data_IF_166793638682
#
_entry.id   IF_166793638682
#
_cell.length_a   1.000
_cell.length_b   1.000
_cell.length_c   1.000
_cell.angle_alpha   90.00
_cell.angle_beta   90.00
_cell.angle_gamma   90.00
#
_symmetry.space_group_name_H-M   'P 1'
#
loop_
_entity.id
_entity.type
_entity.pdbx_description
1 polymer ?
#
# COMPACT_ATOMS: atom_id res chain seq x y z
N UNK A 1 54.96 -4.99 -30.65
CA UNK A 1 54.75 -4.68 -29.99
C UNK A 1 52.99 -4.59 -29.72
N UNK A 2 52.75 -5.67 -28.91
CA UNK A 2 51.18 -6.17 -29.11
C UNK A 2 50.60 -5.29 -27.60
N UNK A 3 49.94 -4.18 -27.50
CA UNK A 3 49.50 -3.44 -26.30
C UNK A 3 47.80 -3.96 -26.02
N UNK A 4 47.95 -4.68 -25.55
CA UNK A 4 46.58 -5.33 -24.87
C UNK A 4 45.49 -3.91 -23.84
N UNK A 5 44.72 -3.61 -24.73
CA UNK A 5 43.70 -2.64 -23.60
C UNK A 5 42.78 -3.14 -23.13
N UNK A 6 43.10 -3.85 -21.53
CA UNK A 6 41.96 -4.33 -20.84
C UNK A 6 40.96 -3.00 -20.82
N UNK A 7 39.38 -3.11 -20.90
CA UNK A 7 38.12 -2.62 -20.62
C UNK A 7 37.65 -3.34 -19.47
N UNK A 8 37.77 -2.72 -18.13
CA UNK A 8 37.48 -2.37 -17.06
C UNK A 8 35.59 -2.30 -17.09
N UNK A 9 34.79 -3.13 -16.99
CA UNK A 9 33.47 -3.03 -17.22
C UNK A 9 33.19 -2.47 -15.21
N UNK A 10 32.83 -1.43 -15.55
CA UNK A 10 32.38 -0.29 -14.37
C UNK A 10 31.53 -1.43 -13.72
N UNK A 11 30.41 -2.06 -13.43
CA UNK A 11 29.31 -2.58 -12.43
C UNK A 11 28.78 -1.67 -11.72
N UNK A 12 28.01 -0.98 -12.10
CA UNK A 12 27.18 0.60 -11.57
C UNK A 12 26.44 -0.67 -10.53
N UNK A 13 27.11 -0.59 -9.29
CA UNK A 13 25.89 -1.07 -7.91
C UNK A 13 24.82 -0.59 -7.88
N UNK A 14 23.79 -0.85 -8.32
CA UNK A 14 22.57 -0.08 -8.14
C UNK A 14 22.32 -0.17 -6.71
N UNK A 15 21.92 0.59 -6.15
CA UNK A 15 21.88 1.22 -4.65
C UNK A 15 20.61 0.94 -4.57
N UNK A 16 19.98 -0.46 -4.75
CA UNK A 16 18.41 -0.36 -4.20
C UNK A 16 17.45 -0.16 -2.86
N UNK A 17 17.15 1.11 -2.89
CA UNK A 17 16.65 2.08 -2.12
C UNK A 17 16.31 1.02 -0.85
N UNK A 18 16.66 0.74 0.15
CA UNK A 18 16.31 -0.46 1.04
C UNK A 18 14.96 0.43 1.94
N UNK A 19 14.05 -0.87 2.17
CA UNK A 19 13.35 -0.42 3.00
C UNK A 19 13.96 -0.34 4.85
N UNK A 20 14.65 0.82 4.91
CA UNK A 20 15.09 0.86 6.40
C UNK A 20 14.44 1.34 7.22
N UNK A 21 15.01 0.34 8.31
CA UNK A 21 13.67 -0.53 9.39
C UNK A 21 15.06 -0.04 10.54
N UNK A 22 14.77 0.49 11.69
CA UNK A 22 15.63 0.29 12.76
C UNK A 22 16.03 -0.55 13.55
N UNK A 23 15.06 -1.36 14.00
CA UNK A 23 15.01 -2.03 14.88
C UNK A 23 14.88 -3.58 13.97
N UNK A 24 15.21 -4.58 14.61
CA UNK A 24 15.42 -6.02 13.95
C UNK A 24 15.62 -7.02 15.47
N UNK A 25 14.85 -8.10 15.26
CA UNK A 25 14.53 -9.00 15.94
C UNK A 25 13.82 -10.82 15.02
N UNK A 26 14.50 -11.50 15.62
CA UNK A 26 14.78 -12.69 14.84
C UNK A 26 13.73 -13.45 15.78
N UNK A 27 12.40 -14.40 14.98
CA UNK A 27 11.24 -15.07 15.68
C UNK A 27 11.09 -16.20 14.42
N UNK A 28 10.75 -17.60 14.87
CA UNK A 28 9.99 -18.65 14.26
C UNK A 28 8.76 -18.78 13.96
N UNK A 29 7.96 -18.45 12.63
CA UNK A 29 6.45 -18.40 12.62
C UNK A 29 6.00 -19.42 12.98
N UNK A 30 4.84 -19.90 14.07
CA UNK A 30 4.25 -20.35 14.28
C UNK A 30 2.89 -21.02 13.59
N UNK A 31 2.59 -20.35 13.08
CA UNK A 31 0.65 -20.30 12.35
C UNK A 31 0.92 -18.87 11.47
N UNK A 32 -0.04 -18.74 10.52
CA UNK A 32 -0.64 -18.00 9.56
C UNK A 32 -2.03 -18.35 10.19
N UNK A 33 -2.12 -17.10 10.31
CA UNK A 33 -3.64 -16.32 10.88
C UNK A 33 -4.64 -15.98 9.85
N UNK A 34 -4.09 -15.34 8.85
CA UNK A 34 -5.21 -14.62 7.98
C UNK A 34 -3.74 -13.71 6.58
N UNK A 35 -4.36 -13.66 5.42
CA UNK A 35 -3.31 -13.11 4.79
C UNK A 35 -2.27 -12.21 4.44
N UNK A 36 -2.34 -11.84 5.97
CA UNK A 36 -1.00 -10.74 6.61
C UNK A 36 -0.60 -10.54 8.02
N UNK A 37 -1.66 -11.74 8.31
CA UNK A 37 -1.29 -11.67 9.95
C UNK A 37 -0.95 -13.07 10.17
N UNK A 38 0.48 -13.39 11.29
CA UNK A 38 1.41 -14.58 11.60
C UNK A 38 0.99 -14.54 13.15
N UNK A 39 0.71 -15.70 13.98
CA UNK A 39 1.71 -15.66 15.18
C UNK A 39 3.00 -16.35 15.32
N UNK A 40 3.65 -15.91 15.93
CA UNK A 40 5.51 -16.55 16.75
C UNK A 40 5.08 -17.34 17.48
N UNK A 41 5.84 -18.15 17.82
CA UNK A 41 6.28 -19.17 18.79
C UNK A 41 6.41 -19.04 19.74
N UNK A 42 6.83 -17.66 20.22
CA UNK A 42 6.82 -16.90 21.46
C UNK A 42 5.52 -16.46 22.14
N UNK A 43 4.43 -16.42 21.24
CA UNK A 43 3.14 -15.85 21.41
C UNK A 43 2.65 -14.88 20.71
N UNK A 44 3.42 -13.97 20.70
CA UNK A 44 3.88 -12.91 19.82
C UNK A 44 2.59 -12.41 18.59
N UNK A 45 1.49 -11.69 18.04
CA UNK A 45 1.17 -11.76 16.92
C UNK A 45 1.82 -10.30 16.33
N UNK A 46 2.49 -10.79 14.75
CA UNK A 46 2.54 -9.91 13.88
C UNK A 46 1.71 -9.47 12.67
N UNK A 47 1.04 -7.98 12.65
CA UNK A 47 0.61 -7.92 11.42
C UNK A 47 1.74 -7.22 10.26
N UNK A 48 1.35 -8.17 9.11
CA UNK A 48 2.00 -7.48 7.83
C UNK A 48 2.00 -6.06 7.95
N UNK A 49 2.61 -5.11 7.86
CA UNK A 49 2.81 -3.55 7.66
C UNK A 49 2.66 -3.44 6.15
N UNK A 50 2.20 -2.28 5.84
CA UNK A 50 2.35 -1.61 4.33
C UNK A 50 1.82 -2.32 2.99
N UNK A 51 0.56 -3.13 3.37
CA UNK A 51 0.29 -4.48 2.85
C UNK A 51 -1.23 -4.47 3.22
N UNK A 52 -2.43 -4.68 2.34
CA UNK A 52 -3.64 -5.18 2.33
C UNK A 52 -3.78 -6.91 1.63
N UNK A 53 -3.80 -7.43 2.44
CA UNK A 53 -4.12 -9.28 1.74
C UNK A 53 -5.43 -9.36 0.78
N UNK A 54 -4.81 -9.86 -0.48
CA UNK A 54 -6.10 -10.59 -1.13
C UNK A 54 -6.76 -11.55 -0.62
N UNK A 55 -7.80 -12.15 -1.19
CA UNK A 55 -8.65 -13.88 -1.02
C UNK A 55 -7.59 -14.53 -0.90
N UNK A 56 -7.56 -15.53 0.06
CA UNK A 56 -6.76 -16.82 -0.30
C UNK A 56 -5.04 -16.23 -0.07
N UNK A 57 -5.01 -15.45 -0.10
CA UNK A 57 -3.27 -14.96 0.38
C UNK A 57 -2.74 -15.47 1.46
N UNK A 58 -3.51 -15.85 2.33
CA UNK A 58 -3.36 -16.98 3.29
C UNK A 58 -2.49 -17.63 3.32
N UNK A 59 -2.34 -18.83 2.10
CA UNK A 59 -1.91 -19.95 1.88
C UNK A 59 -0.28 -19.52 0.88
N UNK A 60 -0.35 -17.88 0.25
CA UNK A 60 0.80 -17.60 -0.34
C UNK A 60 1.59 -17.28 0.51
N UNK A 61 1.18 -16.28 1.72
CA UNK A 61 2.25 -15.96 3.50
C UNK A 61 2.56 -17.63 3.29
N UNK A 62 1.59 -17.99 3.72
CA UNK A 62 1.93 -19.71 4.46
C UNK A 62 3.26 -20.59 3.98
N UNK A 63 3.37 -20.20 2.74
CA UNK A 63 4.25 -20.90 2.14
C UNK A 63 5.54 -19.92 1.70
N UNK A 64 5.52 -18.67 2.40
CA UNK A 64 6.63 -18.02 2.51
C UNK A 64 7.40 -17.85 3.83
N UNK A 65 6.65 -18.26 4.63
CA UNK A 65 6.99 -18.24 6.23
C UNK A 65 6.22 -19.17 7.28
N UNK A 66 5.68 -19.88 6.97
CA UNK A 66 4.96 -21.17 8.08
C UNK A 66 6.27 -22.04 8.15
N UNK A 67 6.17 -21.91 9.54
CA UNK A 67 7.74 -23.04 10.06
C UNK A 67 9.23 -22.29 10.33
N UNK A 68 8.91 -21.24 9.28
CA UNK A 68 10.65 -20.30 9.05
C UNK A 68 11.02 -19.68 9.89
N UNK A 69 12.18 -18.93 10.31
CA UNK A 69 13.01 -17.96 11.21
C UNK A 69 12.80 -16.83 10.29
N UNK A 70 12.26 -15.97 10.46
CA UNK A 70 11.89 -14.67 10.10
C UNK A 70 12.32 -12.98 10.76
N UNK A 71 13.05 -12.22 10.18
CA UNK A 71 13.20 -10.93 10.67
C UNK A 71 12.46 -10.34 10.62
N UNK A 72 12.09 -9.56 11.97
CA UNK A 72 10.65 -8.66 12.20
C UNK A 72 11.46 -7.36 12.73
N UNK A 73 11.26 -6.35 11.61
CA UNK A 73 11.98 -5.33 11.35
C UNK A 73 10.44 -3.99 11.72
N UNK A 74 11.01 -3.08 12.50
CA UNK A 74 9.90 -2.27 12.95
C UNK A 74 10.05 -0.68 13.24
N UNK A 75 9.58 -0.09 12.66
CA UNK A 75 9.55 1.38 12.60
C UNK A 75 8.86 1.81 14.37
N UNK A 76 10.22 2.23 14.97
CA UNK A 76 10.11 2.33 17.18
C UNK A 76 9.73 3.97 17.15
N UNK A 77 10.33 4.54 16.10
CA UNK A 77 10.72 6.10 16.14
C UNK A 77 9.06 6.83 15.39
N UNK A 78 8.67 6.11 14.90
CA UNK A 78 6.89 6.60 14.02
C UNK A 78 5.86 6.40 15.39
N UNK A 79 6.20 5.53 16.32
CA UNK A 79 5.63 5.81 17.60
C UNK A 79 4.43 3.80 17.01
N UNK A 80 5.09 3.09 16.60
CA UNK A 80 4.45 1.81 16.55
C UNK A 80 4.39 0.90 17.28
N UNK A 81 3.45 1.58 18.42
CA UNK A 81 2.66 0.55 19.32
C UNK A 81 2.28 -0.13 18.78
N UNK A 82 2.00 -1.57 19.17
CA UNK A 82 1.08 -2.68 19.11
C UNK A 82 -0.27 -2.01 18.63
N UNK A 83 -1.27 -2.66 17.81
CA UNK A 83 -2.19 -2.17 17.35
C UNK A 83 -2.76 -2.01 18.56
N UNK A 84 -4.44 -1.20 18.14
CA UNK A 84 -5.91 -1.58 18.98
C UNK A 84 -5.94 -3.50 19.57
N UNK A 85 -5.60 -4.34 18.69
CA UNK A 85 -5.93 -5.76 18.84
C UNK A 85 -4.36 -6.09 19.44
N UNK A 86 -3.31 -5.39 19.79
CA UNK A 86 -2.19 -6.05 20.51
C UNK A 86 -1.07 -6.54 19.63
N UNK A 87 -1.24 -6.47 17.99
CA UNK A 87 -0.49 -7.41 17.45
C UNK A 87 0.88 -6.05 17.06
N UNK A 88 1.95 -6.88 16.84
CA UNK A 88 2.88 -5.66 16.04
C UNK A 88 2.80 -5.53 14.85
N UNK A 89 2.85 -4.59 14.25
CA UNK A 89 3.09 -3.77 12.94
C UNK A 89 4.28 -3.85 12.78
N UNK A 90 4.35 -4.20 11.76
CA UNK A 90 6.42 -5.08 11.38
C UNK A 90 6.25 -5.15 9.64
N UNK A 91 7.57 -5.39 9.13
CA UNK A 91 7.95 -5.93 7.85
C UNK A 91 8.71 -7.38 8.28
N UNK A 92 8.20 -8.01 7.38
CA UNK A 92 8.95 -9.77 7.80
C UNK A 92 10.00 -9.65 6.64
N UNK A 93 11.45 -10.02 7.06
CA UNK A 93 11.95 -10.53 5.61
C UNK A 93 12.86 -12.19 6.52
N UNK A 94 12.40 -12.84 5.03
CA UNK A 94 13.22 -14.53 5.59
C UNK A 94 14.60 -14.72 4.36
N UNK A 95 14.91 -14.95 4.69
CA UNK A 95 16.69 -15.24 4.68
C UNK A 95 16.93 -14.19 3.53
N UNK A 96 16.57 -12.60 3.57
CA UNK A 96 17.05 -11.68 3.25
C UNK A 96 15.77 -11.17 2.19
N UNK A 97 15.21 -11.86 1.66
CA UNK A 97 13.94 -11.63 1.45
C UNK A 97 12.72 -10.93 1.64
N UNK A 98 12.02 -9.69 1.19
CA UNK A 98 10.98 -8.88 1.84
C UNK A 98 9.92 -9.74 1.66
N UNK A 99 8.96 -10.24 2.50
CA UNK A 99 8.28 -10.83 2.29
C UNK A 99 6.92 -9.92 1.14
N UNK A 100 6.74 -9.00 2.37
CA UNK A 100 5.49 -8.64 1.36
C UNK A 100 5.52 -7.73 0.21
N UNK A 101 6.77 -7.29 -0.11
CA UNK A 101 7.25 -7.52 -1.22
C UNK A 101 7.13 -8.62 -2.05
N UNK A 102 7.39 -10.05 -2.18
CA UNK A 102 7.02 -10.95 -2.69
C UNK A 102 5.67 -11.30 -2.95
N UNK A 103 4.44 -11.19 -1.72
CA UNK A 103 3.09 -10.98 -1.85
C UNK A 103 2.67 -10.07 -2.99
N UNK A 104 3.05 -8.84 -2.65
CA UNK A 104 2.70 -7.61 -4.11
C UNK A 104 3.52 -8.41 -5.49
N UNK A 105 4.28 -8.71 -5.40
CA UNK A 105 4.65 -8.89 -7.00
C UNK A 105 4.33 -10.21 -7.45
N UNK A 106 3.50 -11.14 -6.55
CA UNK A 106 2.76 -12.31 -7.16
C UNK A 106 1.04 -11.34 -7.70
N UNK A 107 0.79 -10.44 -6.82
CA UNK A 107 -0.40 -10.20 -6.62
C UNK A 107 -1.65 -10.73 -5.67
N UNK A 108 -0.85 -11.40 -4.39
CA UNK A 108 -1.48 -11.77 -3.10
C UNK A 108 -2.01 -10.44 -1.87
N UNK A 109 -1.51 -9.54 -2.74
CA UNK A 109 -2.12 -8.34 -2.04
C UNK A 109 -1.75 -7.24 -2.85
N UNK A 110 -2.33 -6.16 -1.99
CA UNK A 110 -2.64 -4.20 -2.55
C UNK A 110 -1.57 -4.12 -1.66
N UNK A 111 -0.78 -2.66 -2.12
CA UNK A 111 -0.48 -1.62 -0.77
C UNK A 111 -1.36 -1.08 -0.45
N UNK A 112 -0.83 -0.87 1.28
CA UNK A 112 -1.76 -0.23 1.76
C UNK A 112 -2.35 1.43 1.81
N UNK A 113 -3.25 1.66 2.56
CA UNK A 113 -3.06 3.64 3.06
C UNK A 113 -2.27 3.53 3.60
N UNK A 114 -1.69 3.12 4.94
CA UNK A 114 -0.93 3.46 5.67
C UNK A 114 0.67 2.28 5.30
N UNK A 115 1.55 3.20 5.36
CA UNK A 115 2.99 2.31 4.73
C UNK A 115 4.00 2.68 6.07
N UNK A 116 4.43 2.56 7.26
CA UNK A 116 5.59 3.19 8.28
C UNK A 116 6.77 2.82 7.41
N UNK A 117 7.16 3.60 7.75
CA UNK A 117 9.29 4.05 7.47
C UNK A 117 8.99 4.91 6.35
N UNK A 118 10.60 5.14 6.15
CA UNK A 118 10.94 6.08 4.47
C UNK A 118 11.43 4.82 3.98
N UNK A 119 11.14 5.08 2.27
CA UNK A 119 11.79 4.29 1.09
C UNK A 119 10.74 2.85 1.31
N UNK A 120 9.86 2.31 2.01
CA UNK A 120 9.34 1.62 2.01
C UNK A 120 8.43 1.49 0.87
N UNK A 121 7.83 2.81 0.80
CA UNK A 121 6.71 3.31 0.03
C UNK A 121 7.11 2.57 -1.64
N UNK A 122 8.14 3.25 -2.00
CA UNK A 122 8.34 3.25 -3.02
C UNK A 122 8.93 1.80 -3.79
N UNK A 123 9.38 0.94 -2.78
CA UNK A 123 9.56 -0.22 -2.70
C UNK A 123 8.33 -1.21 -3.05
N UNK A 124 7.81 -1.15 -2.25
CA UNK A 124 6.02 -1.54 -2.33
C UNK A 124 5.20 -0.94 -3.10
N UNK A 125 5.25 -0.06 -3.97
CA UNK A 125 4.16 0.60 -4.98
C UNK A 125 4.75 -0.35 -5.98
N UNK A 126 6.63 -0.07 -6.62
CA UNK A 126 7.09 -0.55 -7.01
C UNK A 126 6.59 -2.07 -7.76
N UNK A 127 6.90 -3.06 -6.42
CA UNK A 127 5.82 -4.99 -6.56
C UNK A 127 4.82 -4.45 -6.73
N UNK A 128 3.68 -3.79 -6.50
CA UNK A 128 2.60 -3.39 -6.93
C UNK A 128 2.03 -3.13 -8.34
N UNK A 129 3.30 -2.26 -8.77
CA UNK A 129 2.99 -2.21 -10.28
C UNK A 129 3.50 -3.32 -10.55
N UNK A 130 4.70 -3.50 -10.99
CA UNK A 130 4.62 -4.78 -11.57
C UNK A 130 3.74 -6.29 -11.82
N UNK A 131 2.83 -6.34 -10.71
CA UNK A 131 2.13 -7.80 -10.38
C UNK A 131 0.92 -7.42 -10.90
N UNK A 132 0.63 -5.53 -11.10
CA UNK A 132 -0.56 -5.31 -11.68
C UNK A 132 -0.05 -5.16 -13.27
N UNK A 133 1.13 -4.54 -13.61
CA UNK A 133 0.89 -4.52 -15.01
C UNK A 133 1.45 -6.29 -16.12
N UNK A 134 1.73 -7.00 -15.04
CA UNK A 134 1.63 -8.47 -15.66
C UNK A 134 0.36 -9.20 -15.48
N UNK A 135 -0.63 -8.28 -15.05
CA UNK A 135 -1.83 -9.23 -14.52
C UNK A 135 -1.89 -10.41 -13.83
N UNK A 136 -0.94 -10.52 -12.90
CA UNK A 136 -0.39 -11.62 -11.72
C UNK A 136 -1.92 -11.55 -10.33
N UNK A 137 -2.30 -12.50 -10.10
CA UNK A 137 -2.97 -12.77 -8.71
C UNK A 137 -4.27 -12.23 -8.97
N UNK A 138 -4.44 -11.02 -7.67
CA UNK A 138 -6.08 -10.50 -8.10
C UNK A 138 -6.09 -9.57 -9.34
N UNK A 139 -5.03 -8.81 -9.93
CA UNK A 139 -4.55 -8.18 -11.69
C UNK A 139 -5.36 -8.90 -12.04
N UNK A 140 -5.16 -10.25 -12.32
CA UNK A 140 -5.57 -11.56 -13.46
C UNK A 140 -7.26 -11.15 -13.79
N UNK A 141 -8.21 -10.52 -12.83
CA UNK A 141 -9.20 -10.80 -12.92
C UNK A 141 -9.93 -9.21 -13.14
N UNK A 142 -8.87 -8.17 -13.27
CA UNK A 142 -9.99 -6.93 -13.44
C UNK A 142 -10.58 -6.49 -12.78
N UNK A 143 -10.93 -7.31 -11.48
CA UNK A 143 -11.51 -6.68 -10.10
C UNK A 143 -10.27 -5.53 -9.00
N UNK A 144 -9.23 -5.69 -9.38
CA UNK A 144 -8.14 -4.77 -8.30
C UNK A 144 -8.45 -3.55 -8.24
N UNK A 145 -9.21 -2.84 -9.42
CA UNK A 145 -9.46 -1.88 -9.42
C UNK A 145 -11.15 -1.17 -9.28
N UNK A 146 -11.71 -0.20 -8.64
CA UNK A 146 -13.51 -0.56 -9.27
C UNK A 146 -12.91 1.10 -9.85
N UNK A 147 -14.24 1.50 -10.76
CA UNK A 147 -14.29 2.60 -11.14
C UNK A 147 -14.63 3.30 -10.33
N UNK A 148 -14.16 4.77 -10.21
CA UNK A 148 -14.58 5.71 -9.35
C UNK A 148 -15.89 6.25 -9.31
N UNK A 149 -16.95 5.99 -10.47
CA UNK A 149 -18.01 6.29 -11.02
C UNK A 149 -18.82 5.50 -10.90
N UNK A 150 -18.66 4.18 -10.37
CA UNK A 150 -19.53 3.15 -10.29
C UNK A 150 -20.36 3.03 -8.87
N UNK A 151 -20.91 3.72 -8.25
CA UNK A 151 -21.61 3.72 -6.95
C UNK A 151 -21.56 2.61 -6.66
N UNK A 152 -22.46 1.41 -7.25
CA UNK A 152 -22.68 0.42 -6.72
C UNK A 152 -21.88 -0.90 -6.21
N UNK A 153 -20.69 -0.66 -7.37
CA UNK A 153 -19.52 -1.75 -6.72
C UNK A 153 -18.92 -0.98 -5.56
N UNK A 154 -18.38 0.21 -5.57
CA UNK A 154 -18.26 1.08 -4.47
C UNK A 154 -18.87 0.53 -3.31
N UNK A 155 -20.08 0.95 -3.17
CA UNK A 155 -20.94 0.71 -1.96
C UNK A 155 -21.09 -0.86 -1.53
N UNK A 156 -20.75 -1.98 -2.26
CA UNK A 156 -20.70 -3.26 -2.15
C UNK A 156 -19.18 -3.42 -1.38
N UNK A 157 -18.52 -2.59 -1.46
CA UNK A 157 -17.11 -2.62 -1.03
C UNK A 157 -16.87 -1.61 0.07
N UNK A 158 -18.20 -1.29 1.14
CA UNK A 158 -18.31 -0.85 2.45
C UNK A 158 -17.10 -1.39 3.26
N UNK A 159 -16.92 -0.89 4.05
CA UNK A 159 -16.55 -1.25 5.34
C UNK A 159 -14.95 -1.68 4.80
N UNK A 160 -14.61 -2.59 3.36
CA UNK A 160 -13.45 -2.63 3.03
C UNK A 160 -12.61 -2.35 2.26
N UNK A 161 -11.59 -2.27 2.00
CA UNK A 161 -10.09 -1.66 1.64
C UNK A 161 -10.47 -1.86 0.37
N UNK A 162 -10.32 -0.70 -0.52
CA UNK A 162 -10.95 -0.43 -2.24
C UNK A 162 -9.33 0.14 -2.93
N UNK A 163 -9.31 0.10 -4.27
CA UNK A 163 -8.10 1.16 -4.86
C UNK A 163 -9.44 1.19 -5.66
N UNK A 164 -9.88 2.54 -5.93
CA UNK A 164 -10.47 3.33 -7.31
C UNK A 164 -9.85 4.03 -7.80
N UNK A 165 -10.03 4.26 -9.31
CA UNK A 165 -10.05 5.05 -10.34
C UNK A 165 -10.85 5.87 -11.20
N UNK A 166 -10.55 7.32 -11.36
CA UNK A 166 -11.20 8.24 -12.16
C UNK A 166 -10.81 9.04 -12.40
N UNK A 167 -11.49 9.61 -13.43
CA UNK A 167 -11.14 11.10 -13.42
C UNK A 167 -12.07 12.15 -12.34
N UNK A 168 -10.90 12.79 -12.04
CA UNK A 168 -11.81 14.58 -10.76
C UNK A 168 -12.09 15.12 -11.77
N UNK A 169 -13.13 15.47 -11.25
CA UNK A 169 -14.42 16.32 -12.23
C UNK A 169 -14.45 17.54 -11.48
N UNK A 170 -14.33 17.87 -9.75
CA UNK A 170 -14.12 18.82 -8.93
C UNK A 170 -13.44 18.64 -8.03
N UNK A 171 -12.69 19.77 -7.45
CA UNK A 171 -12.05 19.96 -5.94
C UNK A 171 -13.16 21.38 -5.15
N UNK A 172 -13.86 21.19 -4.30
CA UNK A 172 -14.18 21.87 -3.43
C UNK A 172 -13.60 21.88 -1.80
N UNK A 173 -13.80 23.11 -1.76
CA UNK A 173 -13.54 23.27 0.47
C UNK A 173 -14.35 23.56 0.65
N UNK A 174 -14.79 22.78 2.05
CA UNK A 174 -16.20 22.88 2.64
C UNK A 174 -15.60 23.08 4.75
N UNK A 175 -15.68 24.04 5.08
CA UNK A 175 -14.80 23.83 6.50
C UNK A 175 -13.66 23.55 6.86
N UNK A 176 -13.41 22.39 7.30
CA UNK A 176 -12.11 21.67 7.15
C UNK A 176 -11.49 20.66 6.98
N UNK A 177 -12.50 20.66 5.50
CA UNK A 177 -12.37 19.17 4.61
C UNK A 177 -12.44 19.70 3.43
N UNK A 178 -11.20 19.22 2.29
CA UNK A 178 -11.01 19.32 1.06
C UNK A 178 -11.89 18.00 0.50
N UNK A 179 -12.58 18.08 -0.86
CA UNK A 179 -13.93 17.27 -1.18
C UNK A 179 -13.49 17.24 -2.91
N UNK A 180 -12.93 15.85 -3.14
CA UNK A 180 -12.00 15.54 -4.37
C UNK A 180 -13.19 14.66 -5.17
N UNK A 181 -13.68 14.76 -6.16
CA UNK A 181 -15.53 14.50 -6.37
C UNK A 181 -15.44 13.82 -7.87
N UNK A 182 -15.46 12.38 -8.09
CA UNK A 182 -15.18 11.86 -9.19
C UNK A 182 -16.60 11.78 -10.01
N UNK A 183 -17.59 12.30 -9.36
CA UNK A 183 -18.89 12.71 -9.76
C UNK A 183 -19.67 14.02 -10.10
N UNK A 184 -20.08 14.59 -10.92
CA UNK A 184 -20.91 15.89 -10.94
C UNK A 184 -22.20 15.92 -9.39
N UNK A 185 -22.31 14.77 -9.19
CA UNK A 185 -23.50 14.49 -8.16
C UNK A 185 -22.59 14.21 -7.46
N UNK A 186 -21.99 14.07 -6.10
CA UNK A 186 -21.10 13.71 -5.48
C UNK A 186 -21.55 12.46 -4.91
N UNK A 187 -22.83 12.73 -4.84
CA UNK A 187 -23.79 11.07 -4.03
C UNK A 187 -23.28 9.89 -5.16
N UNK A 188 -23.21 10.02 -6.36
CA UNK A 188 -23.46 9.23 -7.89
C UNK A 188 -21.84 8.36 -8.00
N UNK A 189 -20.70 8.73 -7.55
CA UNK A 189 -19.47 8.12 -7.18
C UNK A 189 -18.83 8.56 -6.26
N UNK A 190 -17.18 8.16 -6.36
CA UNK A 190 -16.67 8.47 -5.01
C UNK A 190 -15.95 9.69 -4.71
N UNK A 191 -16.60 10.20 -3.72
CA UNK A 191 -15.57 11.37 -2.91
C UNK A 191 -14.47 10.92 -2.05
N UNK A 192 -13.10 11.85 -2.30
CA UNK A 192 -12.28 11.28 -1.61
C UNK A 192 -12.14 12.78 -0.50
N UNK A 193 -12.23 12.29 0.17
CA UNK A 193 -11.96 13.75 1.41
C UNK A 193 -10.13 13.75 2.10
N UNK A 194 -9.96 14.89 2.43
CA UNK A 194 -8.73 15.20 3.17
C UNK A 194 -9.08 16.49 3.78
N UNK A 195 -8.66 15.96 4.96
CA UNK A 195 -8.72 17.05 6.86
C UNK A 195 -7.76 18.08 6.52
N UNK A 196 -8.18 19.11 6.02
CA UNK A 196 -6.90 20.62 6.30
C UNK A 196 -6.11 20.23 7.03
N UNK A 197 -5.94 19.45 8.66
CA UNK A 197 -4.76 19.13 9.26
C UNK A 197 -3.64 18.25 8.01
N UNK A 198 -3.87 17.75 7.24
CA UNK A 198 -3.00 16.82 6.37
C UNK A 198 -2.44 17.18 5.47
N UNK A 199 -3.36 18.64 4.76
CA UNK A 199 -2.94 19.12 3.45
C UNK A 199 -1.19 19.58 3.49
N UNK A 200 -0.64 19.85 4.51
CA UNK A 200 0.38 20.24 4.56
C UNK A 200 1.35 18.90 4.40
N UNK A 201 1.00 17.39 4.12
CA UNK A 201 1.58 16.27 4.16
C UNK A 201 1.64 16.23 2.62
N UNK A 202 0.24 16.33 1.96
CA UNK A 202 0.27 16.44 0.60
C UNK A 202 0.92 17.48 -0.13
N UNK A 203 0.99 18.44 0.21
CA UNK A 203 1.90 19.29 -0.51
C UNK A 203 3.13 19.55 -0.34
N UNK A 204 3.91 19.15 0.37
CA UNK A 204 4.89 18.38 0.67
C UNK A 204 5.36 17.41 -0.13
N UNK A 205 4.47 16.24 -0.37
CA UNK A 205 4.83 15.09 -1.35
C UNK A 205 4.24 16.08 -2.91
N UNK A 206 3.87 17.06 -3.34
CA UNK A 206 3.35 17.19 -4.58
C UNK A 206 2.63 17.29 -5.01
N UNK A 207 1.58 16.88 -4.15
CA UNK A 207 -0.18 16.98 -4.21
C UNK A 207 -0.63 18.39 -3.97
N UNK A 208 -1.05 19.02 -4.99
CA UNK A 208 -2.18 20.49 -4.33
C UNK A 208 -3.30 19.60 -4.69
N UNK A 209 -4.43 19.59 -3.98
CA UNK A 209 -5.56 18.93 -4.47
C UNK A 209 -6.75 19.51 -6.00
N UNK A 210 -6.51 20.97 -5.73
CA UNK A 210 -7.19 21.68 -6.64
C UNK A 210 -6.47 21.43 -7.96
N UNK A 211 -5.32 20.79 -7.99
CA UNK A 211 -4.55 20.79 -9.14
C UNK A 211 -4.83 18.95 -9.94
N UNK A 212 -5.48 18.55 -9.14
CA UNK A 212 -6.33 17.23 -9.53
C UNK A 212 -7.35 17.55 -10.22
N UNK A 213 -8.32 18.10 -10.69
CA UNK A 213 -9.39 18.66 -11.32
C UNK A 213 -8.92 18.15 -13.06
N UNK A 214 -9.95 17.64 -13.46
CA UNK A 214 -9.30 17.13 -14.89
C UNK A 214 -8.29 15.67 -14.97
N UNK A 215 -7.65 15.40 -14.31
CA UNK A 215 -6.58 14.79 -14.06
C UNK A 215 -7.06 13.04 -13.63
N UNK A 216 -6.54 12.06 -14.24
CA UNK A 216 -6.93 10.89 -13.52
C UNK A 216 -6.34 10.21 -12.67
N UNK A 217 -6.67 9.84 -11.45
CA UNK A 217 -5.93 9.23 -10.38
C UNK A 217 -6.21 8.15 -9.94
N UNK A 218 -5.80 6.84 -9.07
CA UNK A 218 -6.20 6.04 -8.13
C UNK A 218 -6.09 6.33 -6.54
N UNK A 219 -6.98 5.95 -6.13
CA UNK A 219 -7.23 6.45 -4.57
C UNK A 219 -7.31 4.95 -3.61
N UNK A 220 -6.82 4.55 -2.77
CA UNK A 220 -6.33 4.12 -2.09
C UNK A 220 -7.24 3.65 -0.73
N UNK A 221 -8.24 3.38 0.14
CA UNK A 221 -8.14 3.67 1.19
C UNK A 221 -9.82 2.61 1.55
N UNK A 222 -10.35 2.89 3.14
CA UNK A 222 -11.27 1.45 3.09
C UNK A 222 -12.65 2.74 2.63
N UNK A 223 -13.39 1.62 1.60
CA UNK A 223 -14.87 2.86 1.64
C UNK A 223 -15.75 2.99 2.58
N UNK A 224 -16.28 4.30 2.63
CA UNK A 224 -16.95 4.41 3.83
C UNK A 224 -18.63 5.04 3.28
N UNK A 225 -19.56 5.30 3.59
CA UNK A 225 -21.08 5.53 3.16
C UNK A 225 -20.98 6.83 3.93
N UNK A 226 -21.12 7.92 3.55
CA UNK A 226 -21.38 9.48 3.69
C UNK A 226 -22.38 9.83 3.17
N UNK A 227 -23.77 9.45 2.71
CA UNK A 227 -24.58 10.19 1.52
C UNK A 227 -24.01 9.60 0.11
N UNK A 228 -23.21 9.02 0.07
CA UNK A 228 -22.09 8.34 -1.38
C UNK A 228 -21.27 7.89 -0.92
N UNK A 229 -20.46 6.83 -1.72
CA UNK A 229 -18.63 5.72 -1.16
C UNK A 229 -17.92 6.88 -1.14
N UNK A 230 -17.02 7.10 0.28
CA UNK A 230 -16.32 8.07 0.45
C UNK A 230 -14.92 7.12 0.97
N UNK A 231 -13.51 7.77 0.22
CA UNK A 231 -12.38 7.90 0.89
C UNK A 231 -11.72 8.46 2.11
N UNK A 232 -11.39 8.49 2.93
CA UNK A 232 -10.42 9.35 3.28
C UNK A 232 -9.28 9.18 3.32
N UNK A 233 -8.38 10.40 2.73
CA UNK A 233 -6.71 10.31 2.77
C UNK A 233 -6.47 10.97 3.73
N UNK A 234 -5.57 10.29 4.24
CA UNK A 234 -4.52 10.87 5.44
C UNK A 234 -3.19 11.03 5.07
N UNK A 235 -3.22 10.40 4.06
CA UNK A 235 -1.21 10.45 3.22
C UNK A 235 -1.28 11.04 2.40
N UNK A 236 -0.23 10.70 1.35
CA UNK A 236 -0.31 11.21 -0.09
C UNK A 236 -0.01 9.91 -0.76
N UNK A 237 0.39 9.11 -0.08
CA UNK A 237 0.73 7.84 -0.72
C UNK A 237 -0.76 6.71 -0.99
N UNK A 238 -2.05 7.29 -0.57
CA UNK A 238 -3.32 7.36 -0.58
C UNK A 238 -3.47 7.23 -2.14
N UNK A 239 -2.77 8.36 -3.17
CA UNK A 239 -3.63 8.94 -4.35
C UNK A 239 -2.01 8.83 -5.50
N UNK A 240 -2.70 8.11 -6.34
CA UNK A 240 -1.92 7.67 -7.82
C UNK A 240 -2.41 8.90 -8.49
N UNK A 241 -1.29 9.38 -9.41
CA UNK A 241 -1.78 9.90 -10.85
C UNK A 241 -1.64 8.51 -11.83
N UNK A 242 -2.06 8.83 -12.89
CA UNK A 242 -2.31 7.85 -13.93
C UNK A 242 -1.90 8.96 -15.23
N UNK A 243 -0.85 8.32 -15.77
CA UNK A 243 -0.21 8.60 -16.67
C UNK A 243 -1.04 8.40 -18.02
#
# INVERSE_FOLDING_TARGET
>A
MIVSAASALAVLANTAMACEMPSTENAKVAAVMDGRTVSLSDGRIVRLAGIEAAEQSDQALGRLVLGAEVSIRTDHSAGVSPDRYGRTVAYLYRDGQFVQQTLLESGDARVSSRIPGKGCAEILFAAERLARDAKRGLWARGDGILPATDRALLLNAKGRFAIAEGEVVSVNEAGATTYVNFARRWSSGLTLTILRRNLRLFSRAGIVPKQLEGKRIRVRGTIEQRNGPVIEAETPEQIELVK
#
